data_IF_481986776336
#
_entry.id   IF_481986776336
#
_cell.length_a   1.000
_cell.length_b   1.000
_cell.length_c   1.000
_cell.angle_alpha   90.00
_cell.angle_beta   90.00
_cell.angle_gamma   90.00
#
_symmetry.space_group_name_H-M   'P 1'
#
loop_
_entity.id
_entity.type
_entity.pdbx_description
1 polymer ?
#
# COMPACT_ATOMS: atom_id res chain seq x y z
N UNK A 1 -5.38 13.51 16.83
CA UNK A 1 -5.80 14.80 16.28
C UNK A 1 -6.75 13.91 14.87
N UNK A 2 -7.80 14.58 14.91
CA UNK A 2 -8.89 14.00 13.92
C UNK A 2 -8.97 15.36 12.96
N UNK A 3 -8.21 14.96 12.10
CA UNK A 3 -8.37 16.41 10.80
C UNK A 3 -9.76 16.15 10.32
N UNK A 4 -10.67 17.31 10.51
CA UNK A 4 -11.97 17.58 9.92
C UNK A 4 -11.74 17.60 8.52
N UNK A 5 -12.59 17.04 7.49
CA UNK A 5 -12.26 16.66 5.99
C UNK A 5 -12.89 18.37 5.91
N UNK A 6 -12.33 18.78 4.64
CA UNK A 6 -13.07 20.12 3.96
C UNK A 6 -14.44 19.64 3.03
N UNK A 7 -15.02 20.20 2.65
CA UNK A 7 -16.06 20.07 1.61
C UNK A 7 -16.11 19.67 0.57
N UNK A 8 -14.28 20.43 -0.03
CA UNK A 8 -13.89 19.78 -1.17
C UNK A 8 -13.46 17.67 -0.75
N UNK A 9 -12.92 17.33 0.09
CA UNK A 9 -12.52 15.97 0.64
C UNK A 9 -13.68 15.48 0.99
N UNK A 10 -14.63 16.04 1.33
CA UNK A 10 -16.11 15.39 1.42
C UNK A 10 -16.51 15.14 -0.04
N UNK A 11 -16.48 15.52 -0.96
CA UNK A 11 -17.04 15.69 -2.28
C UNK A 11 -16.62 14.54 -2.96
N UNK A 12 -14.80 14.66 -2.81
CA UNK A 12 -14.02 13.94 -3.53
C UNK A 12 -14.48 12.47 -3.01
N UNK A 13 -14.46 12.11 -1.99
CA UNK A 13 -14.98 10.44 -0.93
C UNK A 13 -15.97 10.34 -1.74
N UNK A 14 -17.00 11.03 -1.73
CA UNK A 14 -18.24 10.75 -2.48
C UNK A 14 -18.64 10.25 -3.63
N UNK A 15 -17.23 11.19 -4.54
CA UNK A 15 -17.09 10.62 -5.92
C UNK A 15 -16.27 9.68 -5.93
N UNK A 16 -15.34 8.97 -5.30
CA UNK A 16 -14.55 7.86 -5.00
C UNK A 16 -15.75 6.50 -4.48
N UNK A 17 -16.63 6.91 -3.75
CA UNK A 17 -17.76 5.95 -3.70
C UNK A 17 -18.01 5.16 -4.83
N UNK A 18 -18.68 5.90 -5.91
CA UNK A 18 -19.49 5.55 -7.09
C UNK A 18 -17.76 4.89 -8.13
N UNK A 19 -16.83 5.62 -7.79
CA UNK A 19 -15.95 5.32 -8.81
C UNK A 19 -14.83 4.20 -8.50
N UNK A 20 -14.90 3.73 -7.41
CA UNK A 20 -13.88 2.64 -6.98
C UNK A 20 -14.11 1.22 -7.17
N UNK A 21 -15.65 0.63 -7.00
CA UNK A 21 -16.17 -0.22 -7.80
C UNK A 21 -15.50 -0.52 -9.21
N UNK A 22 -15.38 0.46 -9.95
CA UNK A 22 -15.15 0.31 -11.66
C UNK A 22 -13.55 0.54 -11.40
N UNK A 23 -12.98 1.30 -10.81
CA UNK A 23 -11.60 1.48 -11.01
C UNK A 23 -10.59 0.01 -12.02
N UNK A 24 -10.91 -0.96 -10.90
CA UNK A 24 -10.29 -2.42 -11.01
C UNK A 24 -10.60 -2.79 -12.70
N UNK A 25 -11.66 -2.65 -12.82
CA UNK A 25 -11.80 -2.92 -14.74
C UNK A 25 -11.28 -2.36 -15.48
N UNK A 26 -11.51 -0.99 -15.38
CA UNK A 26 -10.25 -0.29 -16.01
C UNK A 26 -9.26 0.13 -16.14
N UNK A 27 -8.54 0.00 -15.13
CA UNK A 27 -7.28 -1.02 -14.65
C UNK A 27 -6.45 -1.77 -15.57
N UNK A 28 -7.28 -2.89 -15.36
CA UNK A 28 -6.89 -4.08 -15.84
C UNK A 28 -7.50 -4.12 -17.64
N UNK A 29 -8.37 -3.42 -17.69
CA UNK A 29 -8.38 -2.94 -19.35
C UNK A 29 -6.65 -2.60 -19.87
N UNK A 30 -6.76 -1.08 -19.67
CA UNK A 30 -5.80 -0.02 -19.88
C UNK A 30 -4.12 -1.44 -19.76
N UNK A 31 -4.02 -2.34 -18.69
CA UNK A 31 -2.55 -3.21 -18.49
C UNK A 31 -3.03 -4.05 -19.94
N UNK A 32 -4.04 -4.52 -19.76
CA UNK A 32 -4.67 -5.61 -21.17
C UNK A 32 -3.80 -5.31 -22.62
N UNK A 33 -4.45 -4.30 -22.84
CA UNK A 33 -4.34 -2.91 -23.55
C UNK A 33 -2.54 -2.71 -23.81
N UNK A 34 -2.07 -2.52 -23.05
CA UNK A 34 -0.53 -2.26 -22.91
C UNK A 34 -0.19 -1.07 -22.88
N UNK A 35 -1.33 -0.26 -22.70
CA UNK A 35 -1.69 1.30 -22.38
C UNK A 35 -0.84 1.56 -21.66
N UNK A 36 -0.84 1.01 -20.35
CA UNK A 36 -0.04 1.07 -18.54
C UNK A 36 1.12 -0.34 -18.73
N UNK A 37 1.98 0.34 -18.31
CA UNK A 37 3.05 -0.59 -17.79
C UNK A 37 3.39 0.06 -16.42
N UNK A 38 3.56 -1.64 -15.09
CA UNK A 38 3.90 -1.23 -13.85
C UNK A 38 4.89 -2.67 -13.87
N UNK A 39 5.69 -2.75 -13.76
CA UNK A 39 6.54 -3.72 -13.23
C UNK A 39 7.72 -3.93 -12.46
N UNK A 40 7.68 -2.65 -12.03
CA UNK A 40 8.85 -2.51 -10.59
C UNK A 40 8.39 -2.69 -9.41
N UNK A 41 8.93 -3.87 -8.39
CA UNK A 41 8.85 -3.74 -7.30
C UNK A 41 9.40 -2.67 -5.95
N UNK A 42 7.89 -1.70 -5.83
CA UNK A 42 8.63 -0.29 -5.23
C UNK A 42 9.84 -0.83 -4.18
N UNK A 43 10.41 0.88 -4.06
CA UNK A 43 11.47 0.19 -3.05
C UNK A 43 10.50 0.02 -1.99
N UNK A 44 11.68 0.10 -0.48
CA UNK A 44 11.02 -0.17 0.86
C UNK A 44 10.57 -1.68 1.28
N UNK A 45 11.72 -2.10 1.41
CA UNK A 45 11.87 -3.93 1.88
C UNK A 45 11.62 -3.45 3.16
N UNK A 46 10.90 -4.57 3.91
CA UNK A 46 10.61 -4.67 5.26
C UNK A 46 11.39 -5.54 6.06
N UNK A 47 11.16 -6.90 5.02
CA UNK A 47 11.45 -8.33 5.14
C UNK A 47 10.34 -9.10 4.93
N UNK A 48 10.68 -10.42 5.29
CA UNK A 48 9.91 -11.31 4.60
C UNK A 48 8.84 -12.50 5.78
N UNK A 49 7.87 -12.95 5.27
CA UNK A 49 6.86 -13.74 6.03
C UNK A 49 7.40 -14.41 7.09
N UNK A 50 7.50 -14.89 8.42
CA UNK A 50 8.02 -15.30 9.50
C UNK A 50 7.88 -17.05 8.91
N UNK A 51 8.88 -17.83 9.33
CA UNK A 51 8.89 -19.28 8.68
C UNK A 51 7.55 -19.79 9.50
N UNK A 52 7.07 -20.92 8.95
CA UNK A 52 5.91 -21.53 9.49
C UNK A 52 4.33 -20.70 9.46
N UNK A 53 4.49 -19.05 9.71
CA UNK A 53 3.31 -18.86 9.40
C UNK A 53 3.02 -18.51 7.71
N UNK A 54 1.44 -18.36 7.84
CA UNK A 54 0.80 -18.29 6.39
C UNK A 54 0.39 -16.88 5.55
N UNK A 55 0.73 -16.86 4.23
CA UNK A 55 0.05 -15.23 3.99
C UNK A 55 -1.42 -14.89 4.82
N UNK A 56 -2.64 -15.41 4.71
CA UNK A 56 -4.13 -15.98 4.81
C UNK A 56 -4.27 -15.09 6.50
N UNK A 57 -2.74 -15.98 7.40
CA UNK A 57 -2.87 -15.91 8.82
C UNK A 57 -2.09 -14.07 9.19
N UNK A 58 -1.36 -13.68 7.75
CA UNK A 58 -0.52 -12.42 8.07
C UNK A 58 -1.85 -11.22 7.59
N UNK A 59 -2.59 -11.76 6.47
CA UNK A 59 -3.55 -10.67 6.46
C UNK A 59 -4.82 -10.57 7.21
N UNK A 60 -4.87 -11.56 7.71
CA UNK A 60 -6.56 -11.88 9.70
C UNK A 60 -5.42 -11.06 9.99
N UNK A 61 -4.53 -11.14 10.56
CA UNK A 61 -3.49 -10.09 12.05
C UNK A 61 -4.03 -8.93 11.62
N UNK A 62 -3.04 -8.79 10.25
CA UNK A 62 -3.96 -6.98 10.03
C UNK A 62 -4.45 -6.68 9.96
N UNK A 63 -6.14 -7.10 9.13
CA UNK A 63 -6.91 -6.53 9.31
C UNK A 63 -7.72 -6.56 10.48
N UNK A 64 -7.63 -7.71 11.33
CA UNK A 64 -8.84 -8.23 12.54
C UNK A 64 -8.02 -7.02 13.15
N UNK A 65 -6.52 -7.09 13.63
CA UNK A 65 -5.78 -6.31 15.12
C UNK A 65 -5.69 -4.69 14.88
N UNK A 66 -5.22 -4.49 13.01
CA UNK A 66 -4.29 -3.31 12.89
C UNK A 66 -5.48 -2.63 11.91
N UNK A 67 -6.58 -3.09 11.17
CA UNK A 67 -7.91 -2.60 11.20
C UNK A 67 -7.44 -2.06 9.25
N UNK A 68 -6.37 -2.96 8.43
CA UNK A 68 -6.15 -2.79 7.18
C UNK A 68 -7.25 -3.28 6.28
N UNK A 69 -7.18 -2.98 5.13
CA UNK A 69 -8.05 -3.40 4.36
C UNK A 69 -7.51 -3.87 2.74
N UNK A 70 -7.91 -4.49 2.05
CA UNK A 70 -7.86 -4.84 0.55
C UNK A 70 -7.85 -3.79 -0.14
N UNK A 71 -6.26 -3.12 -0.95
CA UNK A 71 -6.20 -1.95 -1.68
C UNK A 71 -6.63 -2.13 -2.87
N UNK A 72 -7.74 -1.99 -3.33
CA UNK A 72 -8.34 -1.92 -4.78
C UNK A 72 -8.17 -1.05 -5.55
N UNK A 73 -7.85 0.00 -5.37
CA UNK A 73 -7.35 1.19 -6.47
C UNK A 73 -5.95 1.57 -6.07
N UNK A 74 -5.10 0.70 -6.36
CA UNK A 74 -3.35 0.79 -6.79
C UNK A 74 -2.99 0.20 -8.01
N UNK A 75 -2.26 0.08 -8.46
CA UNK A 75 -1.00 -0.60 -9.01
C UNK A 75 -1.19 -2.11 -8.82
N UNK A 76 -0.80 -3.61 -9.19
CA UNK A 76 -0.61 -4.58 -8.72
C UNK A 76 0.58 -4.77 -9.69
N UNK A 77 1.80 -5.20 -8.59
CA UNK A 77 3.39 -5.47 -9.41
C UNK A 77 3.24 -7.14 -9.69
N UNK A 78 4.14 -7.51 -10.42
CA UNK A 78 4.21 -8.73 -11.10
C UNK A 78 4.78 -9.88 -9.53
N UNK A 79 3.99 -10.33 -9.41
CA UNK A 79 3.97 -11.52 -8.15
C UNK A 79 3.33 -11.09 -6.89
N UNK A 80 2.96 -9.95 -6.80
CA UNK A 80 2.14 -9.56 -5.85
C UNK A 80 0.72 -10.24 -6.05
N UNK A 81 0.54 -11.11 -4.32
CA UNK A 81 -0.33 -12.16 -3.89
C UNK A 81 -1.56 -11.01 -3.29
N UNK A 82 -0.88 -9.99 -2.70
CA UNK A 82 -1.77 -9.32 -2.38
C UNK A 82 -1.53 -7.91 -1.93
N UNK A 83 -2.23 -6.64 -2.00
CA UNK A 83 -2.01 -5.10 -1.43
C UNK A 83 -3.01 -4.79 -0.75
N UNK A 84 -2.74 -4.58 0.48
CA UNK A 84 -3.02 -4.39 1.94
C UNK A 84 -3.35 -2.40 1.81
N UNK A 85 -4.39 -1.82 2.38
CA UNK A 85 -3.98 -0.72 3.01
C UNK A 85 -4.63 -0.38 4.40
N UNK A 86 -4.43 0.66 4.84
CA UNK A 86 -4.51 1.06 6.50
C UNK A 86 -4.70 2.83 6.46
N UNK A 87 -5.71 3.14 6.26
CA UNK A 87 -6.02 5.17 6.32
C UNK A 87 -5.10 5.27 7.65
N UNK A 88 -4.06 6.13 7.40
CA UNK A 88 -3.88 7.13 8.56
C UNK A 88 -4.89 8.51 8.59
N UNK A 89 -5.76 8.83 7.49
CA UNK A 89 -6.36 9.89 7.35
C UNK A 89 -7.22 10.01 5.87
N UNK A 90 -8.07 10.84 5.83
CA UNK A 90 -8.25 10.76 4.11
C UNK A 90 -7.26 10.85 2.75
N UNK A 91 -5.94 11.56 3.55
CA UNK A 91 -4.78 12.16 2.78
C UNK A 91 -3.89 10.90 2.82
N UNK A 92 -3.54 10.41 3.96
CA UNK A 92 -2.54 9.39 3.48
C UNK A 92 -2.80 7.99 4.26
N UNK A 93 -2.33 7.20 3.69
CA UNK A 93 -2.53 5.57 3.79
C UNK A 93 -0.74 4.89 4.35
N UNK A 94 -0.84 3.98 4.35
CA UNK A 94 0.08 2.78 5.37
C UNK A 94 -0.56 1.45 3.85
N UNK A 95 0.25 1.67 2.72
CA UNK A 95 0.56 0.47 2.12
C UNK A 95 1.27 -0.54 2.44
N UNK A 96 0.78 -2.00 2.24
CA UNK A 96 1.84 -3.21 2.43
C UNK A 96 1.20 -4.11 1.03
N UNK A 97 2.10 -4.88 0.45
CA UNK A 97 2.17 -5.88 -0.39
C UNK A 97 3.06 -7.02 0.21
N UNK A 98 2.29 -8.12 -0.57
CA UNK A 98 2.93 -9.49 0.18
C UNK A 98 3.05 -10.31 -1.48
N UNK A 99 4.32 -10.53 -1.68
CA UNK A 99 4.74 -11.06 -2.75
C UNK A 99 5.12 -12.88 -2.95
N UNK A 100 4.98 -13.40 -4.26
CA UNK A 100 5.07 -15.17 -3.72
C UNK A 100 6.21 -15.30 -3.37
N UNK A 101 7.39 -14.97 -3.79
CA UNK A 101 8.37 -15.34 -2.45
C UNK A 101 8.55 -15.23 -1.12
N UNK A 102 6.89 -14.81 -0.60
CA UNK A 102 6.76 -14.22 1.12
C UNK A 102 7.62 -12.88 0.98
N UNK A 103 8.40 -12.15 0.36
CA UNK A 103 8.59 -10.48 0.38
C UNK A 103 7.34 -9.87 0.97
N UNK A 104 8.00 -8.47 1.92
CA UNK A 104 6.63 -7.56 2.59
C UNK A 104 7.10 -6.44 1.80
N UNK A 105 6.93 -5.87 1.36
CA UNK A 105 6.88 -4.47 0.93
C UNK A 105 5.97 -3.51 1.70
N UNK A 106 6.62 -1.97 2.01
CA UNK A 106 5.80 -1.26 2.82
C UNK A 106 6.04 0.26 2.94
N UNK A 107 5.42 1.03 2.65
CA UNK A 107 5.33 2.25 2.40
C UNK A 107 3.91 2.96 2.80
N UNK A 108 4.60 4.49 3.28
CA UNK A 108 3.63 5.43 3.48
C UNK A 108 3.30 6.28 2.19
N UNK A 109 1.90 6.63 1.66
CA UNK A 109 1.65 7.14 0.70
C UNK A 109 0.45 8.36 1.06
N UNK A 110 0.51 9.01 -0.42
CA UNK A 110 -1.03 9.63 -0.22
C UNK A 110 -1.81 8.65 -0.77
N UNK A 111 -3.41 8.95 -0.58
CA UNK A 111 -4.46 8.01 -0.98
C UNK A 111 -4.81 8.22 -2.40
N UNK A 112 -5.37 7.49 -3.23
CA UNK A 112 -5.78 7.39 -4.91
C UNK A 112 -7.00 8.32 -4.44
N UNK A 113 -7.67 8.53 -3.17
CA UNK A 113 -8.92 9.31 -3.16
C UNK A 113 -8.87 11.03 -2.91
N UNK A 114 -7.73 11.13 -2.33
CA UNK A 114 -7.40 12.80 -2.27
C UNK A 114 -6.52 13.33 -3.30
N UNK A 115 -5.69 12.22 -3.79
CA UNK A 115 -4.76 12.57 -4.80
C UNK A 115 -4.01 11.13 -5.67
N UNK A 116 -5.01 11.36 -6.83
CA UNK A 116 -4.93 9.84 -7.63
C UNK A 116 -3.90 9.70 -8.47
N UNK A 117 -3.49 11.54 -9.28
CA UNK A 117 -2.62 11.87 -10.15
C UNK A 117 -1.34 11.23 -9.39
N UNK A 118 -1.05 12.20 -8.17
CA UNK A 118 0.16 11.41 -7.23
C UNK A 118 0.76 10.25 -7.05
N UNK A 119 -0.55 9.83 -6.88
CA UNK A 119 -0.15 8.06 -6.41
C UNK A 119 0.07 7.45 -7.07
N UNK A 120 -0.98 7.65 -8.47
CA UNK A 120 -0.41 7.34 -9.69
C UNK A 120 1.04 7.43 -10.16
N UNK A 121 1.67 8.74 -9.80
CA UNK A 121 3.19 8.99 -10.20
C UNK A 121 4.04 8.74 -8.79
N UNK A 122 3.48 7.76 -7.98
CA UNK A 122 4.48 7.39 -6.71
C UNK A 122 5.46 8.59 -6.18
N UNK A 123 4.14 9.62 -6.02
CA UNK A 123 5.11 10.68 -5.32
C UNK A 123 4.79 10.49 -3.62
N UNK A 124 5.74 10.75 -2.77
CA UNK A 124 6.13 11.16 -1.52
C UNK A 124 5.58 9.32 -0.50
N UNK A 125 6.15 8.49 -1.33
CA UNK A 125 7.08 7.37 -0.30
C UNK A 125 7.52 8.01 0.58
N UNK A 126 7.19 7.27 1.67
CA UNK A 126 7.63 7.53 3.02
C UNK A 126 8.16 5.74 3.84
N UNK A 127 9.42 5.76 4.18
CA UNK A 127 9.84 4.77 4.77
C UNK A 127 9.66 4.94 5.95
N UNK A 128 8.01 4.82 6.30
CA UNK A 128 7.71 4.92 7.84
C UNK A 128 7.90 2.95 8.80
N UNK A 129 9.53 3.03 8.78
CA UNK A 129 9.61 1.06 9.32
C UNK A 129 8.84 1.12 10.38
N UNK A 130 9.20 1.74 11.44
CA UNK A 130 8.94 1.59 12.92
C UNK A 130 7.18 0.99 13.07
N UNK A 131 6.58 2.29 12.56
CA UNK A 131 5.41 1.91 12.69
C UNK A 131 4.84 1.09 11.79
N UNK A 132 5.36 0.39 10.77
CA UNK A 132 5.08 -0.96 10.03
C UNK A 132 5.85 -2.19 10.80
N UNK A 133 6.08 -2.24 11.44
CA UNK A 133 7.31 -3.25 12.28
C UNK A 133 6.14 -3.28 13.65
N UNK A 134 5.61 -1.70 14.18
CA UNK A 134 4.35 -2.08 15.18
C UNK A 134 3.08 -3.05 14.45
N UNK A 135 2.67 -3.14 12.94
CA UNK A 135 1.96 -3.84 12.27
C UNK A 135 2.29 -5.03 12.58
N UNK A 136 3.16 -5.43 12.10
CA UNK A 136 4.20 -6.51 11.81
C UNK A 136 4.13 -7.69 12.36
N UNK A 137 4.79 -6.40 13.96
CA UNK A 137 5.50 -7.68 14.97
C UNK A 137 6.40 -8.83 14.55
N UNK A 138 5.33 -10.28 15.36
CA UNK A 138 6.56 -10.96 15.25
C UNK A 138 6.08 -12.05 13.98
N UNK A 139 5.39 -11.40 13.24
CA UNK A 139 5.21 -11.95 11.74
C UNK A 139 6.02 -12.61 10.54
N UNK A 140 6.86 -11.52 10.76
CA UNK A 140 8.03 -10.81 9.77
C UNK A 140 9.44 -11.62 10.13
N UNK A 141 10.22 -11.64 9.12
CA UNK A 141 12.00 -11.73 9.57
C UNK A 141 12.29 -10.50 8.81
N UNK A 142 12.30 -9.54 9.65
CA UNK A 142 12.96 -7.95 9.12
C UNK A 142 14.10 -8.30 8.22
N UNK A 143 14.18 -7.74 7.07
CA UNK A 143 15.23 -7.60 6.16
C UNK A 143 16.22 -6.49 6.91
N UNK A 144 17.46 -6.87 7.15
CA UNK A 144 18.35 -5.72 7.14
C UNK A 144 18.70 -5.43 5.67
N UNK A 145 18.09 -3.82 5.67
CA UNK A 145 18.77 -3.39 4.37
C UNK A 145 19.48 -1.63 5.10
N UNK A 146 20.71 -2.07 4.53
CA UNK A 146 21.37 -0.88 5.06
C UNK A 146 20.77 0.43 5.00
N UNK A 147 21.32 1.17 6.03
CA UNK A 147 20.63 2.75 6.03
C UNK A 147 20.86 2.99 4.32
N UNK A 148 19.92 3.30 3.70
CA UNK A 148 20.60 5.10 2.68
C UNK A 148 20.90 6.11 3.98
N UNK A 149 21.88 6.54 3.77
CA UNK A 149 22.79 7.71 4.11
C UNK A 149 21.76 8.69 3.73
N UNK A 150 21.11 9.60 4.32
CA UNK A 150 20.49 11.02 3.60
C UNK A 150 21.19 11.95 2.78
N UNK A 151 22.43 11.40 2.57
CA UNK A 151 22.98 12.13 2.21
C UNK A 151 24.08 10.96 0.96
N UNK A 152 23.35 10.94 -0.22
CA UNK A 152 23.74 10.71 -1.67
C UNK A 152 23.23 11.35 -3.10
N UNK A 153 23.22 12.87 -3.09
CA UNK A 153 23.45 12.89 -4.10
C UNK A 153 22.26 13.85 -4.82
#
# INVERSE_FOLDING_TARGET
MYIRLSLFDRFKASAWAVLAPVFPYVRDALLRLGIIRHNIRQNFLIGYLAPGRSVQGLIEHLKTHHGFCDHRIAWVDSDEIIGLRKLANFHFQYHLRVFMDREIRVHFEYTPESRPFDHLAEACFEDRREEFLRFLEDWIVVAFGKEKDPQSS
#
